data_IF_860639401513
#
_entry.id   IF_860639401513
#
_cell.length_a   1.000
_cell.length_b   1.000
_cell.length_c   1.000
_cell.angle_alpha   90.00
_cell.angle_beta   90.00
_cell.angle_gamma   90.00
#
_symmetry.space_group_name_H-M   'P 1'
#
loop_
_entity.id
_entity.type
_entity.pdbx_description
1 polymer ?
#
# COMPACT_ATOMS: atom_id res chain seq x y z
N UNK A 1 17.67 11.61 27.42
CA UNK A 1 16.40 10.92 26.22
C UNK A 1 17.10 9.87 25.86
N UNK A 2 18.20 9.76 25.27
CA UNK A 2 18.48 8.27 24.14
C UNK A 2 19.28 7.78 24.78
N UNK A 3 19.98 8.06 26.59
CA UNK A 3 20.41 7.03 26.62
C UNK A 3 19.81 6.07 27.64
N UNK A 4 18.53 6.50 27.74
CA UNK A 4 16.83 5.58 28.26
C UNK A 4 16.79 4.56 27.32
N UNK A 5 16.29 5.16 25.89
CA UNK A 5 16.07 4.61 25.24
C UNK A 5 16.75 3.91 24.43
N UNK A 6 18.46 3.92 24.24
CA UNK A 6 19.71 2.55 24.40
C UNK A 6 18.86 1.66 25.42
N UNK A 7 19.49 2.00 26.49
CA UNK A 7 19.09 0.78 27.47
C UNK A 7 17.59 0.14 27.30
N UNK A 8 16.13 0.43 26.79
CA UNK A 8 15.08 -0.51 26.45
C UNK A 8 15.56 -0.86 25.15
N UNK A 9 16.05 -0.74 24.39
CA UNK A 9 15.81 -1.52 23.23
C UNK A 9 17.65 -2.37 23.33
N UNK A 10 17.82 -2.49 24.35
CA UNK A 10 18.60 -3.47 24.59
C UNK A 10 18.20 -4.48 25.41
N UNK A 11 17.60 -3.94 26.29
CA UNK A 11 16.20 -5.02 26.86
C UNK A 11 15.50 -5.79 26.62
N UNK A 12 14.91 -5.00 25.41
CA UNK A 12 14.15 -5.70 24.29
C UNK A 12 14.44 -6.45 23.17
N UNK A 13 15.64 -6.80 23.21
CA UNK A 13 16.74 -7.47 22.29
C UNK A 13 16.69 -6.84 21.11
N UNK A 14 16.83 -5.80 20.63
CA UNK A 14 16.67 -4.96 19.94
C UNK A 14 18.53 -4.28 19.20
N UNK A 15 18.88 -4.80 20.34
CA UNK A 15 20.68 -4.27 20.15
C UNK A 15 21.60 -5.52 18.99
N UNK A 16 21.08 -4.97 17.91
CA UNK A 16 21.68 -6.23 16.67
C UNK A 16 22.79 -5.91 16.48
N UNK A 17 24.01 -7.06 16.69
CA UNK A 17 25.24 -6.36 15.83
C UNK A 17 25.21 -6.39 14.25
N UNK A 18 26.02 -6.10 13.45
CA UNK A 18 26.65 -5.74 12.28
C UNK A 18 25.42 -5.10 11.72
N UNK A 19 24.60 -4.34 12.55
CA UNK A 19 23.30 -3.28 12.13
C UNK A 19 23.83 -2.90 10.72
N UNK A 20 25.04 -2.33 10.10
CA UNK A 20 25.54 -1.45 9.56
C UNK A 20 24.77 -1.62 7.79
N UNK A 21 24.64 -2.75 7.68
CA UNK A 21 23.64 -3.53 6.26
C UNK A 21 22.62 -3.04 6.27
N UNK A 22 21.71 -3.08 7.41
CA UNK A 22 20.31 -2.49 6.70
C UNK A 22 20.58 -1.23 7.60
N UNK A 23 21.43 -0.38 8.06
CA UNK A 23 21.71 1.02 8.17
C UNK A 23 21.97 1.95 6.89
N UNK A 24 22.61 1.18 6.51
CA UNK A 24 23.14 1.46 4.99
C UNK A 24 22.21 1.47 3.91
N UNK A 25 21.27 0.25 3.84
CA UNK A 25 19.81 0.33 3.37
C UNK A 25 18.78 1.86 3.48
N UNK A 26 18.53 1.74 4.79
CA UNK A 26 18.14 2.71 5.36
C UNK A 26 18.42 4.20 4.72
N UNK A 27 19.98 4.60 5.04
CA UNK A 27 20.44 6.01 5.00
C UNK A 27 20.37 6.00 3.20
N UNK A 28 20.37 4.92 2.45
CA UNK A 28 19.87 5.39 0.99
C UNK A 28 18.45 5.66 1.00
N UNK A 29 17.66 4.91 1.31
CA UNK A 29 16.48 5.35 1.32
C UNK A 29 16.12 6.67 2.07
N UNK A 30 16.57 7.27 2.50
CA UNK A 30 16.41 8.80 3.18
C UNK A 30 16.75 9.81 2.09
N UNK A 31 18.16 9.39 1.97
CA UNK A 31 18.64 10.12 0.38
C UNK A 31 18.16 10.31 -0.64
N UNK A 32 17.58 9.40 -1.29
CA UNK A 32 17.38 9.07 -2.67
C UNK A 32 15.64 9.13 -2.98
N UNK A 33 15.06 8.30 -1.87
CA UNK A 33 13.58 7.64 -2.20
C UNK A 33 12.46 8.48 -1.86
N UNK A 34 12.96 9.94 -0.62
CA UNK A 34 12.38 10.50 -0.14
C UNK A 34 11.05 11.55 -1.10
N UNK A 35 11.89 11.72 -2.29
CA UNK A 35 11.08 12.92 -2.83
C UNK A 35 10.03 12.01 -4.21
N UNK A 36 10.32 10.89 -4.21
CA UNK A 36 9.27 10.12 -4.79
C UNK A 36 8.18 9.57 -4.06
N UNK A 37 8.10 9.78 -3.19
CA UNK A 37 6.80 9.20 -2.05
C UNK A 37 5.54 10.13 -2.96
N UNK A 38 5.90 11.63 -3.79
CA UNK A 38 4.98 11.82 -4.74
C UNK A 38 4.34 11.19 -6.11
N UNK A 39 5.23 10.08 -6.26
CA UNK A 39 4.77 9.40 -7.06
C UNK A 39 3.70 8.15 -6.92
N UNK A 40 3.97 7.59 -5.68
CA UNK A 40 3.06 6.93 -4.61
C UNK A 40 1.96 7.30 -4.54
N UNK A 41 2.08 8.80 -4.20
CA UNK A 41 0.42 9.58 -3.79
C UNK A 41 0.01 9.72 -5.27
N UNK A 42 0.56 10.09 -6.55
CA UNK A 42 -0.27 10.19 -7.69
C UNK A 42 -0.94 9.06 -8.46
N UNK A 43 0.23 7.78 -8.25
CA UNK A 43 -0.06 6.31 -8.15
C UNK A 43 -1.70 6.38 -7.46
N UNK A 44 -1.56 6.20 -6.43
CA UNK A 44 -2.55 6.03 -5.14
C UNK A 44 -4.05 6.55 -5.50
N UNK A 45 -3.66 8.02 -6.23
CA UNK A 45 -5.16 8.97 -6.51
C UNK A 45 -5.41 8.21 -7.89
N UNK A 46 -4.25 7.98 -8.63
CA UNK A 46 -4.91 7.83 -10.14
C UNK A 46 -6.07 6.42 -9.85
N UNK A 47 -5.50 5.25 -8.65
CA UNK A 47 -6.06 4.33 -8.84
C UNK A 47 -7.47 4.68 -8.19
N UNK A 48 -7.12 5.51 -6.90
CA UNK A 48 -8.88 5.61 -6.44
C UNK A 48 -9.83 6.20 -7.66
N UNK A 49 -9.47 7.26 -8.33
CA UNK A 49 -10.08 8.10 -9.49
C UNK A 49 -10.31 6.99 -10.35
N UNK A 50 -10.14 6.02 -11.02
CA UNK A 50 -10.04 5.01 -11.88
C UNK A 50 -11.43 3.61 -11.15
N UNK A 51 -10.83 3.49 -9.62
CA UNK A 51 -11.65 2.78 -9.17
C UNK A 51 -13.26 2.99 -8.42
N UNK A 52 -13.47 4.72 -7.86
CA UNK A 52 -14.76 5.60 -8.23
C UNK A 52 -15.59 5.32 -9.28
N UNK A 53 -15.29 5.12 -10.79
CA UNK A 53 -16.05 5.08 -11.59
C UNK A 53 -16.53 3.56 -11.93
N UNK A 54 -16.45 2.79 -10.84
CA UNK A 54 -16.78 1.53 -11.31
C UNK A 54 -17.92 1.06 -10.34
N UNK A 55 -18.72 0.37 -10.46
CA UNK A 55 -19.75 0.15 -10.58
C UNK A 55 -19.87 -1.07 -8.99
N UNK A 56 -20.38 -0.82 -8.23
CA UNK A 56 -20.15 -1.88 -6.92
C UNK A 56 -19.24 -2.15 -6.02
N UNK A 57 -17.97 -1.12 -6.52
CA UNK A 57 -17.31 -0.47 -5.90
C UNK A 57 -17.74 0.98 -4.34
N UNK A 58 -17.00 1.30 -3.74
CA UNK A 58 -17.43 2.60 -2.64
C UNK A 58 -15.89 3.12 -2.65
N UNK A 59 -15.55 3.84 -3.35
CA UNK A 59 -14.10 4.89 -3.41
C UNK A 59 -14.24 6.17 -2.81
N UNK A 60 -13.87 6.57 -2.25
CA UNK A 60 -13.91 8.21 -1.98
C UNK A 60 -11.97 8.57 -1.91
N UNK A 61 -12.82 9.08 -3.56
CA UNK A 61 -11.06 9.35 -4.20
C UNK A 61 -10.79 11.09 -3.69
N UNK A 62 -11.98 11.42 -3.40
CA UNK A 62 -11.33 13.21 -2.71
C UNK A 62 -10.64 13.05 -1.40
N UNK A 63 -10.53 12.21 -0.69
CA UNK A 63 -10.37 11.57 0.59
C UNK A 63 -8.88 11.12 0.55
N UNK A 64 -8.47 10.78 -0.52
CA UNK A 64 -7.02 10.34 -0.81
C UNK A 64 -6.09 10.85 -0.86
N UNK A 65 -5.04 11.02 0.25
CA UNK A 65 -3.91 12.16 0.80
C UNK A 65 -2.49 11.61 0.20
N UNK A 66 -2.16 10.63 0.54
CA UNK A 66 -1.28 9.83 0.37
C UNK A 66 -1.21 8.39 -0.40
N UNK A 67 -0.42 7.27 -0.39
CA UNK A 67 -0.16 5.90 -0.73
C UNK A 67 -1.30 4.85 -0.64
N UNK A 68 -1.92 5.49 0.60
CA UNK A 68 -3.12 4.27 0.60
C UNK A 68 -4.32 4.74 0.57
N UNK A 69 -5.04 3.76 -0.23
CA UNK A 69 -6.29 3.37 -0.65
C UNK A 69 -7.36 2.02 0.12
N UNK A 70 -8.33 3.03 0.40
CA UNK A 70 -9.35 2.04 1.31
C UNK A 70 -10.21 1.69 -0.02
N UNK A 71 -11.28 0.64 0.04
CA UNK A 71 -12.04 0.12 -1.32
C UNK A 71 -12.85 -0.52 -0.82
N UNK A 72 -14.37 -0.24 -0.80
CA UNK A 72 -15.83 -0.88 -0.17
C UNK A 72 -15.64 -1.85 -1.46
N UNK A 73 -16.58 -3.07 -0.67
CA UNK A 73 -16.45 -3.85 -2.10
C UNK A 73 -18.07 -3.79 -1.90
N UNK A 74 -18.89 -3.68 -1.35
CA UNK A 74 -20.28 -3.49 -1.19
C UNK A 74 -20.74 -4.71 -0.63
N UNK A 75 -21.51 -5.54 -1.35
CA UNK A 75 -22.02 -6.45 -0.48
C UNK A 75 -20.95 -7.77 -0.50
N UNK A 76 -20.30 -7.47 -1.79
CA UNK A 76 -19.05 -8.61 -2.07
C UNK A 76 -18.61 -8.84 -0.90
N UNK A 77 -17.72 -10.16 -0.70
CA UNK A 77 -16.77 -10.55 0.34
C UNK A 77 -15.51 -9.79 -0.03
N UNK A 78 -14.87 -9.56 0.80
CA UNK A 78 -13.47 -8.72 0.18
C UNK A 78 -12.63 -9.55 0.03
N UNK A 79 -12.35 -10.74 1.26
CA UNK A 79 -11.58 -11.65 1.01
C UNK A 79 -11.72 -12.50 -0.12
N UNK A 80 -12.68 -13.24 -0.55
CA UNK A 80 -12.57 -13.72 -1.92
C UNK A 80 -12.50 -12.70 -2.81
N UNK A 81 -12.78 -11.84 -2.90
CA UNK A 81 -12.03 -10.58 -4.48
C UNK A 81 -10.64 -10.45 -4.34
N UNK A 82 -9.86 -10.24 -3.03
CA UNK A 82 -8.97 -9.59 -2.87
C UNK A 82 -7.83 -11.42 -3.35
N UNK A 83 -8.41 -12.72 -3.03
CA UNK A 83 -7.98 -13.77 -3.29
C UNK A 83 -8.23 -13.75 -4.93
N UNK A 84 -9.47 -13.85 -5.36
CA UNK A 84 -9.18 -13.83 -7.04
C UNK A 84 -8.52 -12.80 -7.77
N UNK A 85 -8.03 -12.16 -7.29
CA UNK A 85 -7.24 -10.50 -7.73
C UNK A 85 -5.64 -11.19 -7.97
N UNK A 86 -4.95 -11.51 -6.27
CA UNK A 86 -4.16 -12.13 -6.53
C UNK A 86 -3.91 -13.84 -7.53
N UNK A 87 -4.83 -14.03 -8.21
CA UNK A 87 -4.03 -15.02 -8.66
C UNK A 87 -4.17 -14.40 -10.80
N UNK A 88 -4.60 -13.20 -10.69
CA UNK A 88 -3.52 -12.18 -11.61
C UNK A 88 -3.02 -11.81 -11.47
N UNK A 89 -1.84 -11.70 -10.25
CA UNK A 89 -0.72 -10.98 -9.48
C UNK A 89 -1.11 -9.92 -8.68
N UNK A 90 -2.26 -9.45 -8.36
CA UNK A 90 -2.57 -8.23 -8.09
C UNK A 90 -3.13 -8.52 -6.42
N UNK A 91 -2.11 -8.01 -5.39
CA UNK A 91 -2.13 -8.26 -4.26
C UNK A 91 -2.79 -7.12 -3.56
N UNK A 92 -4.34 -7.44 -2.83
CA UNK A 92 -4.82 -6.49 -1.96
C UNK A 92 -4.75 -7.20 -0.23
N UNK A 93 -5.21 -6.08 0.51
CA UNK A 93 -5.48 -6.77 1.90
C UNK A 93 -6.71 -6.57 2.07
N UNK A 94 -7.50 -7.65 2.67
CA UNK A 94 -9.03 -7.60 2.93
C UNK A 94 -8.87 -7.15 4.40
N UNK A 95 -9.36 -5.70 5.06
CA UNK A 95 -8.89 -5.55 6.26
C UNK A 95 -10.09 -4.95 6.98
N UNK A 96 -11.68 -5.72 6.30
CA UNK A 96 -12.77 -6.39 7.00
C UNK A 96 -13.82 -7.02 5.76
N UNK A 97 -15.13 -7.07 5.98
CA UNK A 97 -16.11 -8.23 5.73
C UNK A 97 -15.57 -8.25 4.07
N UNK A 98 -15.88 -6.34 4.03
CA UNK A 98 -16.30 -5.36 3.29
C UNK A 98 -15.55 -4.22 2.54
N UNK A 99 -14.09 -4.73 2.86
CA UNK A 99 -13.03 -3.94 2.97
C UNK A 99 -11.72 -4.04 2.34
N UNK A 100 -11.26 -3.37 1.45
CA UNK A 100 -9.78 -4.07 0.98
C UNK A 100 -8.93 -2.78 1.07
N UNK A 101 -7.85 -2.82 1.36
CA UNK A 101 -7.04 -1.84 1.30
C UNK A 101 -5.79 -2.19 0.46
N UNK A 102 -5.66 -0.66 -0.39
CA UNK A 102 -4.56 -0.89 -1.36
C UNK A 102 -3.21 0.49 -0.75
N UNK A 103 -1.82 -0.71 -1.31
CA UNK A 103 -0.94 0.44 -1.07
C UNK A 103 0.34 0.59 -1.73
N UNK A 104 0.31 1.87 -2.66
CA UNK A 104 1.30 1.66 -3.86
C UNK A 104 2.43 2.00 -3.04
N UNK A 105 3.76 1.80 -3.64
CA UNK A 105 4.69 1.95 -2.87
C UNK A 105 5.90 1.90 -4.46
N UNK A 106 7.03 1.91 -4.44
CA UNK A 106 8.37 2.09 -4.63
C UNK A 106 8.42 0.68 -5.85
N UNK A 107 7.46 -0.49 -5.66
CA UNK A 107 7.45 -1.28 -6.96
C UNK A 107 6.62 -1.37 -7.62
N UNK A 108 5.69 -0.33 -7.79
CA UNK A 108 4.42 -0.28 -8.37
C UNK A 108 4.44 1.20 -9.42
N UNK A 109 4.26 0.78 -10.40
CA UNK A 109 4.17 1.77 -11.98
C UNK A 109 3.08 1.86 -11.89
N UNK A 110 3.01 3.17 -12.66
CA UNK A 110 1.73 4.33 -12.97
C UNK A 110 0.65 2.96 -14.15
N UNK A 111 1.99 2.47 -15.11
CA UNK A 111 1.45 1.50 -15.98
C UNK A 111 0.53 0.32 -15.44
N UNK A 112 0.97 -0.33 -14.27
CA UNK A 112 0.12 -1.30 -12.85
C UNK A 112 -1.11 -0.77 -12.66
N UNK A 113 -1.39 0.61 -12.36
CA UNK A 113 -2.45 1.08 -11.75
C UNK A 113 -3.75 1.25 -13.16
N UNK A 114 -3.36 1.25 -14.30
CA UNK A 114 -4.28 0.97 -15.34
C UNK A 114 -4.35 -0.52 -15.34
N UNK A 115 -3.73 -1.17 -15.47
CA UNK A 115 -3.96 -3.06 -15.23
C UNK A 115 -4.89 -3.61 -14.20
N UNK A 116 -4.91 -2.79 -12.69
CA UNK A 116 -5.38 -3.09 -11.75
C UNK A 116 -7.02 -2.54 -12.07
N UNK A 117 -7.13 -1.32 -12.27
CA UNK A 117 -8.34 -0.67 -12.67
C UNK A 117 -9.18 -2.00 -13.86
N UNK A 118 -8.46 -1.60 -14.95
CA UNK A 118 -9.24 -3.24 -15.83
C UNK A 118 -9.58 -4.43 -15.35
N UNK A 119 -8.50 -5.17 -14.22
CA UNK A 119 -8.68 -6.19 -13.63
C UNK A 119 -10.12 -6.12 -12.71
N UNK A 120 -10.12 -4.96 -12.06
CA UNK A 120 -11.40 -4.49 -11.21
C UNK A 120 -12.92 -4.89 -12.48
N UNK A 121 -12.52 -3.89 -13.30
CA UNK A 121 -13.67 -3.82 -14.41
C UNK A 121 -14.45 -5.42 -15.21
N UNK A 122 -13.51 -6.34 -15.00
CA UNK A 122 -13.49 -7.27 -15.23
C UNK A 122 -14.07 -8.54 -14.89
N UNK A 123 -13.73 -8.03 -13.22
CA UNK A 123 -14.27 -9.02 -12.38
C UNK A 123 -16.09 -8.59 -12.07
N UNK A 124 -16.72 -9.73 -11.74
CA UNK A 124 -18.56 -9.87 -11.54
C UNK A 124 -18.77 -9.13 -10.84
#
# INVERSE_FOLDING_TARGET
>A
VIAKARFFRKQQGGAMRQVGILAAAAAHALEHNRARLADDHANCRALANGLAKLPGLEVDAEGVETNMLFIGTGERDAAALAKRLDESGIRLLATGPHTLRAVTNLTVSAGEIVQVITAFEELP
#
